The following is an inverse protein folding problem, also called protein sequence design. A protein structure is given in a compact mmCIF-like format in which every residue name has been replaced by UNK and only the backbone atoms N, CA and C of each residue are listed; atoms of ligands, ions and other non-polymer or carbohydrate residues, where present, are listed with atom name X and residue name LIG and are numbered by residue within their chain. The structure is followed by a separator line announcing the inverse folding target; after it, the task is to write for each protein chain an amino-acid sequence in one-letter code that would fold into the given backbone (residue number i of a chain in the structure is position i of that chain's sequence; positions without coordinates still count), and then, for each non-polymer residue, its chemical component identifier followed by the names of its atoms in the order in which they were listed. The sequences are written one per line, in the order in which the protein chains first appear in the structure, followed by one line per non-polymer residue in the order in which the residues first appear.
data_IF_455485068065
#
_entry.id   IF_455485068065
#
_cell.length_a   1.000
_cell.length_b   1.000
_cell.length_c   1.000
_cell.angle_alpha   90.00
_cell.angle_beta   90.00
_cell.angle_gamma   90.00
#
_symmetry.space_group_name_H-M   'P 1'
#
loop_
_entity.id
_entity.type
_entity.pdbx_description
1 polymer ?
#
# COMPACT_ATOMS: atom_id res chain seq x y z
N UNK A 1 18.70 5.76 -8.19
CA UNK A 1 18.05 5.30 -9.21
C UNK A 1 16.65 5.17 -9.30
N UNK A 2 15.30 5.61 -9.57
CA UNK A 2 14.65 5.29 -9.61
C UNK A 2 13.55 4.10 -11.05
N UNK A 3 13.32 3.28 -10.80
CA UNK A 3 12.05 2.33 -11.80
C UNK A 3 10.62 2.52 -11.39
N UNK A 4 10.35 2.68 -12.47
CA UNK A 4 8.84 2.78 -12.55
C UNK A 4 8.39 1.66 -13.41
N UNK A 5 7.70 0.67 -12.77
CA UNK A 5 7.08 -0.56 -13.06
C UNK A 5 5.54 -0.02 -13.30
N UNK A 6 5.20 0.27 -14.69
CA UNK A 6 3.74 0.89 -15.17
C UNK A 6 3.12 0.18 -16.20
N UNK A 7 1.72 -0.37 -16.47
CA UNK A 7 1.05 -0.66 -17.54
C UNK A 7 0.92 0.44 -18.57
N UNK A 8 0.79 2.02 -18.30
CA UNK A 8 0.67 2.79 -19.67
C UNK A 8 1.87 3.87 -19.19
N UNK A 9 2.94 3.67 -19.87
CA UNK A 9 3.89 4.88 -19.23
C UNK A 9 3.40 6.35 -19.62
N UNK A 10 2.28 6.29 -20.72
CA UNK A 10 1.90 8.01 -21.20
C UNK A 10 1.36 8.75 -19.74
N UNK A 11 0.80 7.57 -18.88
CA UNK A 11 -0.05 8.31 -17.62
C UNK A 11 1.43 8.73 -16.60
N UNK A 12 2.52 8.74 -16.76
CA UNK A 12 3.57 9.24 -16.56
C UNK A 12 4.08 10.50 -16.37
N UNK A 13 3.91 11.74 -15.13
CA UNK A 13 4.29 12.95 -15.67
C UNK A 13 5.72 13.36 -16.34
N UNK A 14 5.86 14.32 -17.03
CA UNK A 14 6.75 14.15 -18.25
C UNK A 14 8.02 14.60 -17.59
N UNK A 15 7.93 15.41 -16.39
CA UNK A 15 9.33 15.87 -15.65
C UNK A 15 9.68 14.52 -14.64
N UNK A 16 9.37 13.53 -14.54
CA UNK A 16 9.38 12.38 -14.06
C UNK A 16 10.17 11.27 -15.22
N UNK A 17 9.14 11.24 -16.71
CA UNK A 17 9.66 10.40 -17.41
C UNK A 17 10.90 10.97 -18.73
N UNK A 18 11.24 12.47 -18.02
CA UNK A 18 12.46 13.21 -18.81
C UNK A 18 13.96 12.69 -17.89
N UNK A 19 13.35 12.32 -16.56
CA UNK A 19 14.67 12.46 -15.57
C UNK A 19 15.81 11.55 -15.50
N UNK A 20 17.16 11.65 -15.74
CA UNK A 20 17.98 11.12 -15.90
C UNK A 20 18.36 9.74 -14.71
N UNK A 21 17.27 10.14 -13.64
CA UNK A 21 17.54 9.25 -12.53
C UNK A 21 16.04 8.50 -12.63
N UNK A 22 15.82 8.44 -13.52
CA UNK A 22 14.57 7.75 -13.77
C UNK A 22 14.52 6.79 -14.95
N UNK A 23 13.83 5.68 -14.17
CA UNK A 23 13.76 4.32 -15.63
C UNK A 23 12.30 4.19 -15.32
N UNK A 24 11.75 3.60 -16.94
CA UNK A 24 10.85 2.77 -16.92
C UNK A 24 10.61 1.68 -17.54
N UNK A 25 9.94 0.91 -17.11
CA UNK A 25 9.79 -0.27 -17.43
C UNK A 25 8.10 -0.63 -17.45
N UNK A 26 7.63 -0.66 -18.89
CA UNK A 26 6.34 -1.02 -19.67
C UNK A 26 5.51 -2.95 -18.93
N UNK A 27 4.64 -2.97 -17.94
CA UNK A 27 4.57 -4.15 -17.84
C UNK A 27 3.47 -4.37 -17.07
N UNK A 28 2.69 -5.42 -17.31
CA UNK A 28 1.62 -5.68 -16.09
C UNK A 28 1.47 -7.03 -15.17
N UNK A 29 0.89 -7.26 -14.30
CA UNK A 29 0.93 -8.46 -13.44
C UNK A 29 0.93 -9.57 -14.20
N UNK A 30 0.30 -9.52 -15.70
CA UNK A 30 -0.13 -11.07 -16.21
C UNK A 30 1.30 -11.26 -17.18
N UNK A 31 2.39 -10.30 -17.17
CA UNK A 31 3.35 -10.18 -18.08
C UNK A 31 4.20 -10.55 -17.65
N UNK A 32 4.83 -11.50 -17.29
CA UNK A 32 5.90 -12.27 -16.93
C UNK A 32 7.34 -12.00 -17.44
N UNK A 33 7.45 -11.61 -18.80
CA UNK A 33 8.49 -11.10 -19.35
C UNK A 33 8.96 -9.71 -18.56
N UNK A 34 7.97 -9.20 -18.60
CA UNK A 34 7.74 -7.49 -17.79
C UNK A 34 8.05 -7.86 -16.49
N UNK A 35 7.72 -8.57 -15.61
CA UNK A 35 7.96 -8.75 -14.33
C UNK A 35 9.46 -9.24 -14.01
N UNK A 36 10.16 -9.77 -14.58
CA UNK A 36 11.26 -10.32 -14.90
C UNK A 36 12.37 -9.21 -14.90
N UNK A 37 12.15 -8.12 -15.99
CA UNK A 37 13.10 -7.44 -16.54
C UNK A 37 12.70 -6.21 -14.86
N UNK A 38 11.64 -5.81 -14.60
CA UNK A 38 11.19 -5.62 -13.37
C UNK A 38 12.24 -6.04 -11.87
N UNK A 39 12.20 -7.20 -11.77
CA UNK A 39 12.93 -7.61 -10.60
C UNK A 39 14.64 -7.40 -10.73
N UNK A 40 14.74 -7.70 -12.52
CA UNK A 40 16.41 -7.58 -12.27
C UNK A 40 16.72 -5.94 -13.12
N UNK A 41 15.99 -4.76 -12.28
CA UNK A 41 16.37 -3.34 -12.47
C UNK A 41 17.39 -3.16 -11.50
N UNK A 42 17.57 -3.63 -10.56
CA UNK A 42 18.56 -3.52 -9.63
C UNK A 42 18.36 -2.66 -8.30
N UNK A 43 16.81 -2.86 -8.49
CA UNK A 43 16.48 -1.73 -7.11
C UNK A 43 17.01 -2.36 -6.24
N UNK A 44 16.80 -1.74 -4.42
CA UNK A 44 16.86 -2.27 -3.41
C UNK A 44 15.50 -2.63 -2.41
N UNK A 45 14.36 -2.29 -2.91
CA UNK A 45 13.27 -1.78 -2.39
C UNK A 45 12.23 -1.89 -3.34
N UNK A 46 11.02 -2.32 -3.06
CA UNK A 46 10.07 -2.36 -4.25
C UNK A 46 9.20 -1.66 -3.07
N UNK A 47 8.34 -0.92 -3.83
CA UNK A 47 7.19 0.07 -3.56
C UNK A 47 5.86 -0.12 -4.43
N UNK A 48 4.92 -0.97 -3.91
CA UNK A 48 3.67 -0.71 -4.45
C UNK A 48 2.26 -0.06 -3.79
N UNK A 49 1.59 0.87 -4.62
CA UNK A 49 0.58 1.53 -4.50
C UNK A 49 -0.07 1.05 -5.52
N UNK A 50 -0.53 -0.24 -6.44
CA UNK A 50 -1.16 -1.02 -6.88
C UNK A 50 -2.73 -1.04 -6.10
N UNK A 51 -3.76 -0.63 -7.08
CA UNK A 51 -5.20 -0.59 -6.84
C UNK A 51 -5.94 -1.25 -7.49
N UNK A 52 -7.07 -1.74 -7.37
CA UNK A 52 -7.72 -2.74 -8.21
C UNK A 52 -8.13 -1.81 -9.52
N UNK A 53 -8.46 -2.14 -10.64
CA UNK A 53 -9.13 -2.08 -11.55
C UNK A 53 -10.70 -1.82 -11.67
N UNK A 54 -10.92 -1.02 -12.21
CA UNK A 54 -12.93 -1.17 -11.94
C UNK A 54 -13.25 -2.32 -12.49
N UNK A 55 -14.28 -2.82 -12.20
CA UNK A 55 -14.68 -4.30 -13.32
C UNK A 55 -14.25 -5.04 -13.19
N UNK A 56 -12.35 -5.22 -12.64
CA UNK A 56 -11.92 -6.46 -12.64
C UNK A 56 -12.47 -7.53 -11.73
N UNK A 57 -12.09 -9.12 -12.69
CA UNK A 57 -12.73 -10.51 -11.88
C UNK A 57 -11.68 -11.11 -11.35
N UNK A 58 -12.38 -11.82 -10.08
CA UNK A 58 -10.99 -12.66 -9.79
C UNK A 58 -10.02 -12.11 -8.78
N UNK A 59 -8.84 -12.46 -8.81
CA UNK A 59 -7.61 -11.85 -7.80
C UNK A 59 -6.62 -11.47 -8.58
N UNK A 60 -6.57 -10.72 -9.87
CA UNK A 60 -5.58 -10.45 -10.41
C UNK A 60 -4.46 -9.73 -9.83
N UNK A 61 -4.39 -9.08 -8.99
CA UNK A 61 -3.30 -8.19 -8.08
C UNK A 61 -2.61 -9.34 -6.92
N UNK A 62 -3.51 -10.01 -6.23
CA UNK A 62 -3.00 -11.38 -5.17
C UNK A 62 -2.30 -12.42 -6.63
N UNK A 63 -2.76 -13.04 -7.79
CA UNK A 63 -1.92 -13.57 -8.60
C UNK A 63 -0.44 -12.60 -9.25
N UNK A 64 -0.36 -11.06 -9.44
CA UNK A 64 0.65 -10.62 -9.61
C UNK A 64 1.56 -10.32 -8.59
N UNK A 65 1.26 -10.44 -7.27
CA UNK A 65 2.28 -10.45 -6.42
C UNK A 65 2.74 -12.13 -6.18
N UNK A 66 2.02 -13.52 -6.55
CA UNK A 66 2.77 -14.50 -6.10
C UNK A 66 3.40 -14.87 -7.46
N UNK A 67 3.59 -13.97 -9.06
CA UNK A 67 4.82 -13.98 -9.62
C UNK A 67 5.39 -13.00 -9.49
N UNK A 68 5.68 -11.85 -9.14
CA UNK A 68 6.34 -11.20 -8.49
C UNK A 68 7.03 -11.03 -7.24
N UNK A 69 7.12 -11.27 -6.09
CA UNK A 69 7.61 -11.23 -4.65
C UNK A 69 8.92 -12.48 -4.82
N UNK A 70 8.62 -13.31 -5.40
CA UNK A 70 9.72 -14.41 -5.45
C UNK A 70 10.62 -14.05 -6.92
N UNK A 71 10.31 -13.38 -7.30
CA UNK A 71 11.48 -12.57 -8.59
C UNK A 71 12.07 -11.88 -8.06
N UNK A 72 11.43 -11.16 -7.03
CA UNK A 72 12.28 -9.91 -6.48
C UNK A 72 13.30 -10.33 -5.23
N UNK A 73 12.82 -11.03 -4.69
CA UNK A 73 13.18 -12.32 -3.73
C UNK A 73 14.73 -12.81 -3.58
N UNK A 74 14.74 -13.48 -5.25
CA UNK A 74 15.34 -13.95 -5.62
C UNK A 74 16.76 -13.02 -6.06
N UNK A 75 15.81 -11.46 -6.92
CA UNK A 75 16.86 -10.44 -7.31
C UNK A 75 17.90 -9.52 -6.35
N UNK A 76 17.57 -10.55 -5.33
CA UNK A 76 18.79 -9.27 -3.88
C UNK A 76 17.86 -8.23 -3.43
N UNK A 77 16.39 -8.41 -3.83
CA UNK A 77 15.73 -7.13 -2.63
C UNK A 77 15.60 -6.87 -1.51
N UNK A 78 16.27 -6.25 -0.58
CA UNK A 78 16.29 -6.22 0.44
C UNK A 78 14.76 -5.85 1.10
N UNK A 79 14.07 -5.46 0.58
CA UNK A 79 12.65 -4.80 1.21
C UNK A 79 11.64 -4.56 0.54
N UNK A 80 10.29 -5.14 0.68
CA UNK A 80 9.26 -5.07 -0.15
C UNK A 80 7.97 -3.82 0.46
N UNK A 81 6.82 -2.97 -0.07
CA UNK A 81 6.48 -2.02 1.07
C UNK A 81 5.24 -2.53 0.05
N UNK A 82 3.85 -3.12 0.33
CA UNK A 82 3.13 -3.16 -0.48
C UNK A 82 1.52 -2.51 0.40
N UNK A 83 1.03 -2.12 -0.96
CA UNK A 83 -0.47 -1.44 -0.37
C UNK A 83 -1.19 -2.19 0.16
N UNK A 84 -2.08 -2.54 1.14
CA UNK A 84 -3.20 -3.25 1.54
C UNK A 84 -4.38 -2.52 1.58
N UNK A 85 -5.66 -3.41 2.71
CA UNK A 85 -6.69 -2.41 2.78
C UNK A 85 -6.98 -2.90 4.16
N UNK A 86 -7.89 -2.41 5.02
CA UNK A 86 -8.38 -2.31 5.97
C UNK A 86 -9.30 -4.17 5.73
N UNK A 87 -10.06 -4.15 4.74
CA UNK A 87 -10.80 -5.52 4.11
C UNK A 87 -9.70 -6.84 4.61
N UNK A 88 -8.70 -6.71 4.62
CA UNK A 88 -7.88 -7.61 5.10
C UNK A 88 -7.77 -7.44 7.00
N UNK A 89 -7.93 -8.30 7.52
CA UNK A 89 -7.95 -8.44 9.01
C UNK A 89 -6.98 -8.82 9.55
N UNK A 90 -5.56 -7.87 10.12
CA UNK A 90 -5.07 -8.37 11.41
C UNK A 90 -5.35 -8.68 12.73
N UNK A 91 -4.42 -9.74 13.07
CA UNK A 91 -5.16 -10.06 14.54
C UNK A 91 -4.60 -9.39 15.69
N UNK A 92 -4.04 -8.32 15.28
CA UNK A 92 -3.69 -6.67 16.10
C UNK A 92 -4.72 -5.69 15.99
N UNK A 93 -6.03 -6.32 15.09
CA UNK A 93 -7.13 -5.30 15.05
C UNK A 93 -7.91 -5.20 15.85
N UNK A 94 -8.60 -4.19 16.56
CA UNK A 94 -9.71 -3.63 17.37
C UNK A 94 -11.00 -3.65 16.36
N UNK A 95 -12.04 -4.49 17.26
CA UNK A 95 -13.34 -4.14 17.37
C UNK A 95 -13.55 -2.52 16.88
N UNK A 96 -14.30 -2.49 15.80
CA UNK A 96 -15.18 -0.83 15.60
C UNK A 96 -16.02 -0.79 14.93
N UNK A 97 -17.51 -0.66 15.14
CA UNK A 97 -18.55 -0.79 14.24
C UNK A 97 -18.45 0.46 12.97
N UNK A 98 -17.90 1.27 12.95
CA UNK A 98 -17.66 1.83 11.88
C UNK A 98 -16.86 1.09 11.31
N UNK A 99 -15.77 0.92 10.83
CA UNK A 99 -14.72 0.13 10.39
C UNK A 99 -15.69 -1.30 9.98
N UNK A 100 -16.46 -1.95 10.19
CA UNK A 100 -16.85 -3.16 10.27
C UNK A 100 -18.32 -3.23 9.49
N UNK A 101 -18.88 -1.22 9.74
CA UNK A 101 -19.94 -1.39 8.27
C UNK A 101 -18.86 -1.38 7.05
N UNK A 102 -18.07 -0.50 7.78
CA UNK A 102 -17.03 0.17 5.79
C UNK A 102 -16.69 -0.57 5.42
N UNK A 103 -15.96 -2.07 5.63
CA UNK A 103 -15.51 -3.37 5.29
C UNK A 103 -16.72 -3.84 4.72
N UNK A 104 -17.49 -4.24 5.66
CA UNK A 104 -18.99 -4.83 4.85
C UNK A 104 -19.44 -4.40 3.79
N UNK A 105 -19.51 -2.77 3.83
CA UNK A 105 -20.45 -2.35 2.02
C UNK A 105 -19.05 -2.64 1.37
N UNK A 106 -17.84 -2.92 1.34
CA UNK A 106 -16.78 -3.08 0.50
C UNK A 106 -17.24 -4.80 -0.02
N UNK A 107 -17.35 -5.56 1.07
CA UNK A 107 -17.97 -6.74 0.63
C UNK A 107 -18.41 -7.09 -0.24
N UNK A 108 -19.82 -5.89 -0.16
CA UNK A 108 -20.81 -6.28 -0.64
C UNK A 108 -21.17 -6.11 -2.25
N UNK A 109 -20.45 -4.40 -2.16
CA UNK A 109 -20.49 -3.73 -3.28
C UNK A 109 -19.63 -4.38 -4.24
N UNK A 110 -17.98 -4.47 -3.82
CA UNK A 110 -16.59 -4.24 -4.52
C UNK A 110 -16.07 -5.95 -4.37
N UNK A 111 -17.05 -7.36 -4.21
CA UNK A 111 -16.65 -8.41 -3.70
C UNK A 111 -15.42 -8.85 -4.47
N UNK A 112 -14.95 -8.41 -5.60
CA UNK A 112 -13.39 -9.15 -6.05
C UNK A 112 -12.75 -8.30 -5.68
N UNK A 113 -13.27 -6.81 -6.27
CA UNK A 113 -11.41 -6.37 -4.87
C UNK A 113 -11.34 -6.32 -3.31
N UNK A 114 -12.40 -6.49 -2.89
CA UNK A 114 -12.43 -7.30 -1.40
C UNK A 114 -11.58 -8.70 -1.55
N UNK A 115 -11.91 -9.82 -2.54
CA UNK A 115 -11.17 -11.06 -2.25
C UNK A 115 -9.49 -10.89 -2.63
N UNK A 116 -9.53 -10.20 -3.81
CA UNK A 116 -8.35 -9.74 -4.21
C UNK A 116 -7.53 -9.00 -2.84
N UNK A 117 -7.65 -8.08 -2.15
CA UNK A 117 -7.23 -7.58 -1.39
C UNK A 117 -6.86 -8.31 -0.08
N UNK A 118 -7.73 -9.58 0.05
CA UNK A 118 -7.86 -10.74 1.00
C UNK A 118 -6.63 -11.47 0.70
N UNK A 119 -6.70 -11.66 -0.54
CA UNK A 119 -6.02 -13.02 -0.82
C UNK A 119 -3.94 -11.89 -1.10
N UNK A 120 -3.96 -10.64 -1.32
CA UNK A 120 -2.99 -9.46 -0.82
C UNK A 120 -2.21 -10.08 0.25
N UNK A 121 -3.45 -9.68 1.58
CA UNK A 121 -2.83 -9.91 2.91
C UNK A 121 -2.25 -10.82 3.18
N UNK A 122 -3.34 -12.11 2.64
CA UNK A 122 -3.08 -13.57 3.30
C UNK A 122 -1.72 -14.05 2.53
N UNK A 123 -1.07 -13.68 1.58
CA UNK A 123 0.23 -14.21 0.70
C UNK A 123 0.88 -13.33 1.16
N UNK A 124 0.90 -12.23 1.50
CA UNK A 124 2.14 -11.03 1.95
C UNK A 124 2.64 -11.63 3.08
N UNK A 125 1.92 -11.77 4.12
CA UNK A 125 1.61 -12.12 5.51
C UNK A 125 2.19 -13.51 5.45
N UNK A 126 1.46 -14.17 4.82
CA UNK A 126 2.43 -15.97 4.30
C UNK A 126 4.44 -15.90 4.12
N UNK A 127 4.74 -14.52 3.97
CA UNK A 127 6.05 -14.65 3.59
C UNK A 127 7.29 -14.78 4.04
N UNK A 128 8.59 -15.69 4.31
CA UNK A 128 9.53 -15.96 5.52
C UNK A 128 10.19 -14.27 5.18
N UNK A 129 9.91 -13.87 6.44
CA UNK A 129 11.00 -12.73 6.16
C UNK A 129 12.52 -13.00 6.14
N UNK A 130 12.60 -13.79 6.32
CA UNK A 130 14.49 -14.32 5.84
C UNK A 130 14.79 -14.10 4.18
N UNK A 131 13.57 -14.39 3.87
CA UNK A 131 13.47 -14.61 1.79
C UNK A 131 12.95 -12.73 1.69
N UNK A 132 12.19 -12.01 2.28
CA UNK A 132 11.98 -10.60 1.91
C UNK A 132 11.01 -9.95 3.00
N UNK A 133 12.41 -8.93 3.30
CA UNK A 133 11.55 -7.90 4.23
C UNK A 133 9.99 -7.32 3.79
N UNK A 134 8.93 -7.83 3.99
CA UNK A 134 7.86 -7.15 4.08
C UNK A 134 7.26 -6.00 4.65
N UNK A 135 6.86 -4.77 4.22
CA UNK A 135 5.44 -4.15 4.98
C UNK A 135 4.25 -4.08 4.11
N UNK A 136 2.84 -4.57 5.01
CA UNK A 136 1.48 -4.52 4.37
C UNK A 136 0.86 -3.59 4.23
N UNK A 137 1.15 -2.09 4.44
CA UNK A 137 0.53 -1.26 5.22
C UNK A 137 -1.09 -0.72 4.48
N UNK A 138 -1.49 -0.79 5.23
CA UNK A 138 -3.24 -0.63 4.91
C UNK A 138 -3.52 0.27 5.06
N UNK A 139 -4.45 1.00 3.97
CA UNK A 139 -5.36 2.71 3.47
C UNK A 139 -6.24 2.67 3.21
N UNK A 140 -7.10 3.44 4.00
CA UNK A 140 -8.43 3.76 3.95
C UNK A 140 -8.50 4.79 2.68
N UNK A 141 -10.13 5.54 2.45
CA UNK A 141 -10.22 6.01 1.80
C UNK A 141 -9.46 7.04 1.35
N UNK A 142 -8.69 7.29 -0.02
CA UNK A 142 -7.86 7.89 0.02
C UNK A 142 -8.14 9.30 -0.50
N UNK A 143 -7.68 10.41 -0.31
CA UNK A 143 -7.80 11.80 -0.71
C UNK A 143 -6.73 12.63 -1.09
N UNK A 144 -7.00 13.42 -1.79
CA UNK A 144 -6.23 14.60 -2.23
C UNK A 144 -6.12 15.51 -1.58
N UNK A 145 -6.72 15.80 -0.09
CA UNK A 145 -5.81 16.86 0.81
C UNK A 145 -4.72 17.23 1.30
N UNK A 146 -4.41 18.40 1.64
CA UNK A 146 -3.01 18.63 2.44
C UNK A 146 -2.19 17.18 3.29
N UNK A 147 -1.20 17.27 2.91
CA UNK A 147 -0.39 16.69 3.83
C UNK A 147 -0.87 17.12 5.41
N UNK A 148 -0.91 15.84 6.70
CA UNK A 148 -0.91 16.08 7.50
C UNK A 148 -0.14 14.59 8.19
N UNK A 149 -0.46 14.58 9.86
CA UNK A 149 0.26 13.75 10.50
C UNK A 149 -1.11 12.04 9.98
N UNK A 150 0.29 11.17 10.14
CA UNK A 150 -0.40 9.99 9.82
C UNK A 150 -0.18 8.84 11.18
N UNK A 151 -1.37 8.54 11.48
CA UNK A 151 -1.51 7.96 12.63
C UNK A 151 -0.90 6.28 11.72
N UNK A 152 -0.65 5.36 11.94
CA UNK A 152 0.27 3.76 11.85
C UNK A 152 0.15 3.12 13.11
N UNK A 153 -0.59 2.05 12.77
CA UNK A 153 -1.38 1.00 14.13
C UNK A 153 -2.55 0.34 13.66
N UNK A 154 -2.74 -0.58 14.71
CA UNK A 154 -4.20 -1.62 14.69
C UNK A 154 -5.09 -0.63 13.64
N UNK A 155 -5.93 -1.41 13.38
CA UNK A 155 -7.34 -1.01 13.46
C UNK A 155 -8.15 -0.62 14.43
N UNK A 156 -9.22 0.24 14.65
CA UNK A 156 -10.00 0.45 15.51
C UNK A 156 -9.26 1.23 16.78
N UNK A 157 -7.98 1.71 16.41
CA UNK A 157 -7.78 2.26 17.39
C UNK A 157 -8.51 3.49 17.65
N UNK A 158 -8.16 4.68 18.99
CA UNK A 158 -9.23 5.95 18.80
C UNK A 158 -8.72 6.74 17.75
N UNK A 159 -7.49 6.97 17.55
CA UNK A 159 -7.20 8.20 16.57
C UNK A 159 -7.12 7.62 14.95
N UNK A 160 -7.97 6.57 14.90
CA UNK A 160 -7.38 6.27 13.57
C UNK A 160 -9.01 6.62 12.40
N UNK A 161 -8.76 7.31 11.48
CA UNK A 161 -9.60 8.34 10.70
C UNK A 161 -9.94 6.71 9.14
N UNK A 162 -11.20 7.08 8.34
CA UNK A 162 -12.04 6.55 7.60
C UNK A 162 -11.04 6.94 6.43
N UNK A 163 -9.71 8.67 6.30
CA UNK A 163 -9.56 8.85 5.44
C UNK A 163 -7.83 9.10 5.58
N UNK A 164 -6.99 9.15 4.27
CA UNK A 164 -5.31 9.21 3.88
C UNK A 164 -5.76 10.33 3.48
N UNK A 165 -4.71 11.09 3.20
CA UNK A 165 -4.70 11.75 2.05
C UNK A 165 -3.33 11.58 1.18
N UNK A 166 -3.34 11.03 -0.06
CA UNK A 166 -2.57 10.54 -1.09
C UNK A 166 -0.81 11.26 -0.66
N UNK A 167 -0.87 12.45 -0.24
CA UNK A 167 1.07 13.17 -0.26
C UNK A 167 0.85 13.22 1.28
N UNK A 168 0.19 12.84 2.44
CA UNK A 168 0.60 12.03 3.86
C UNK A 168 1.22 10.48 3.61
N UNK A 169 0.66 9.96 2.67
CA UNK A 169 0.68 8.73 2.53
C UNK A 169 2.30 8.39 2.08
N UNK A 170 2.68 9.40 1.28
CA UNK A 170 3.45 9.53 0.21
C UNK A 170 4.80 9.74 1.44
N UNK A 171 4.67 10.97 2.49
CA UNK A 171 5.74 11.21 3.40
C UNK A 171 5.92 10.29 3.96
N UNK A 172 4.76 9.26 4.58
CA UNK A 172 5.16 8.52 5.78
C UNK A 172 6.16 7.30 4.98
N UNK A 173 5.47 6.95 3.90
CA UNK A 173 5.95 5.77 3.07
C UNK A 173 7.79 6.07 2.92
N UNK A 174 8.05 7.57 2.49
CA UNK A 174 9.91 8.18 2.65
C UNK A 174 10.30 7.88 3.66
N UNK A 175 9.67 8.26 5.17
CA UNK A 175 10.29 8.26 6.36
C UNK A 175 10.14 6.28 6.50
N UNK A 176 9.11 5.86 6.42
CA UNK A 176 9.25 4.50 6.83
C UNK A 176 10.42 3.35 6.07
N UNK A 177 10.61 3.88 4.35
CA UNK A 177 11.76 2.96 3.89
C UNK A 177 12.53 3.16 4.43
N UNK A 178 13.39 4.53 5.75
CA UNK A 178 14.38 4.63 6.65
C UNK A 178 14.41 4.06 7.54
N UNK A 179 13.03 4.31 8.03
CA UNK A 179 12.81 3.86 9.42
C UNK A 179 12.71 2.52 10.22
N UNK A 180 12.57 1.93 9.09
CA UNK A 180 12.05 0.27 9.02
C UNK A 180 11.37 -0.40 10.53
N UNK A 181 10.74 0.48 10.82
CA UNK A 181 9.36 0.00 11.91
C UNK A 181 8.64 -0.78 12.36
N UNK A 182 8.06 -1.31 10.80
CA UNK A 182 7.35 -1.90 10.22
C UNK A 182 7.15 -3.20 9.23
N UNK A 183 8.73 -3.45 9.27
CA UNK A 183 8.99 -4.78 9.07
C UNK A 183 8.13 -5.82 9.59
N UNK A 184 7.66 -6.27 8.89
CA UNK A 184 7.26 -7.75 9.15
C UNK A 184 5.47 -7.46 9.46
N UNK A 185 5.08 -6.36 9.79
CA UNK A 185 3.93 -6.03 10.39
C UNK A 185 3.23 -4.89 9.19
N UNK A 186 1.68 -4.84 9.51
CA UNK A 186 0.64 -5.05 8.95
C UNK A 186 -0.48 -3.65 9.17
N UNK A 187 0.42 -2.16 9.38
CA UNK A 187 -0.02 -1.02 9.98
C UNK A 187 -1.21 -0.73 8.86
N UNK A 188 -1.99 -0.08 10.14
CA UNK A 188 -3.31 0.78 9.11
C UNK A 188 -3.07 2.14 9.36
N UNK A 189 -2.44 3.17 8.13
CA UNK A 189 -2.69 3.98 7.91
C UNK A 189 -3.83 4.94 7.35
N UNK A 190 -3.57 5.75 8.28
CA UNK A 190 -4.65 7.30 8.35
C UNK A 190 -4.40 8.51 9.15
N UNK A 191 -5.15 9.39 8.35
CA UNK A 191 -4.36 11.26 8.74
C UNK A 191 -5.38 11.14 10.20
N UNK A 192 -4.61 11.76 11.21
CA UNK A 192 -5.18 11.91 12.36
C UNK A 192 -6.30 12.51 12.31
N UNK A 193 -6.80 11.64 13.53
CA UNK A 193 -8.50 12.79 13.28
C UNK A 193 -8.33 13.56 14.93
N UNK A 194 -8.00 14.52 14.69
CA UNK A 194 -8.29 16.04 16.06
C UNK A 194 -9.66 15.28 16.72
N UNK A 195 -9.80 15.53 18.17
CA UNK A 195 -10.64 15.76 18.79
C UNK A 195 -10.96 16.93 18.44
N UNK A 196 -12.17 17.15 17.96
CA UNK A 196 -13.04 18.64 17.72
C UNK A 196 -13.39 19.57 19.32
N UNK A 197 -12.58 18.93 20.40
CA UNK A 197 -12.99 19.41 22.27
C UNK A 197 -12.34 20.03 22.37
N UNK A 198 -10.79 20.25 21.61
CA UNK A 198 -10.15 21.50 22.26
C UNK A 198 -10.02 22.66 21.50
N UNK A 199 -11.15 23.26 21.15
CA UNK A 199 -11.10 24.40 20.29
C UNK A 199 -12.02 25.15 21.60
N UNK A 200 -11.55 25.94 22.37
CA UNK A 200 -12.03 26.95 23.46
C UNK A 200 -10.82 27.21 24.26
N UNK A 201 -9.91 28.16 23.37
CA UNK A 201 -9.17 28.65 24.55
C UNK A 201 -9.73 30.33 24.57
N UNK A 202 -10.16 30.64 25.55
CA UNK A 202 -10.96 31.85 26.10
C UNK A 202 -9.37 32.74 25.55
N UNK A 203 -10.01 34.12 24.34
CA UNK A 203 -8.92 35.17 24.05
C UNK A 203 -9.15 35.95 25.86
N UNK A 204 -8.20 36.85 25.54
CA UNK A 204 -7.44 37.27 26.85
C UNK A 204 -8.58 38.50 26.68
#
# INVERSE_FOLDING_TARGET
MLTLFVRNPSKVPQAIAQNTNARIIKGGFDDMVALEAAAKCGADIFVSFIGPISGHKGTPLTEGYKRLLPLLASSNYKRAMILGTPSWASSEDKRSLLWQMSIGSIALFFRDAYKDFVGIGNYVTSLPLSEIKWTLFRVPFLTDAAPSEVYAGPLGAPHISLKLSRASMANWLLQEIDKAQWIGKTPCLSNYKLNSSYTSIPSF
#
